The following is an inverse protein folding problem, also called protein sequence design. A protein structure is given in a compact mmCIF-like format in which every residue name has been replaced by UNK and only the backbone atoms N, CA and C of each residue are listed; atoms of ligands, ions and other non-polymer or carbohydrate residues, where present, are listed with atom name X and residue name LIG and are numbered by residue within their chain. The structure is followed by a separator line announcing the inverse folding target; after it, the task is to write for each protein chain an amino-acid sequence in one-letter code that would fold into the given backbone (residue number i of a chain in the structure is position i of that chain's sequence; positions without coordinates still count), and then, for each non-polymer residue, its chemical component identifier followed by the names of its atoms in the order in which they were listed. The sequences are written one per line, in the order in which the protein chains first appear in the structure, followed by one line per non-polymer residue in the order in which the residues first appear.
data_IF_962946659416
#
_entry.id   IF_962946659416
#
_cell.length_a   1.000
_cell.length_b   1.000
_cell.length_c   1.000
_cell.angle_alpha   90.00
_cell.angle_beta   90.00
_cell.angle_gamma   90.00
#
_symmetry.space_group_name_H-M   'P 1'
#
loop_
_entity.id
_entity.type
_entity.pdbx_description
1 polymer ?
#
# COMPACT_ATOMS: atom_id res chain seq x y z
N UNK A 1 0.09 -6.41 11.99
CA UNK A 1 0.04 -5.05 10.96
C UNK A 1 0.93 -5.83 9.63
N UNK A 2 0.28 -6.01 8.31
CA UNK A 2 0.86 -6.86 7.28
C UNK A 2 2.32 -6.10 6.98
N UNK A 3 3.31 -7.22 6.50
CA UNK A 3 4.81 -7.35 6.54
C UNK A 3 4.85 -5.70 5.46
N UNK A 4 4.44 -5.93 4.42
CA UNK A 4 4.16 -4.94 3.60
C UNK A 4 4.34 -3.28 4.05
N UNK A 5 3.61 -3.12 5.09
CA UNK A 5 3.22 -1.53 5.58
C UNK A 5 4.77 -1.12 6.60
N UNK A 6 4.81 -2.35 7.01
CA UNK A 6 6.69 -2.32 7.65
C UNK A 6 7.44 -1.76 6.48
N UNK A 7 7.66 -1.91 5.64
CA UNK A 7 8.56 -1.96 3.85
C UNK A 7 8.18 -0.51 3.75
N UNK A 8 6.64 -0.26 4.01
CA UNK A 8 6.26 1.98 3.83
C UNK A 8 7.42 2.24 4.35
N UNK A 9 7.19 2.49 5.45
CA UNK A 9 8.07 2.93 6.24
C UNK A 9 9.04 3.59 6.12
N UNK A 10 9.78 2.62 5.61
CA UNK A 10 11.35 2.88 5.67
C UNK A 10 11.38 4.12 4.16
N UNK A 11 10.58 3.93 3.64
CA UNK A 11 10.06 5.10 2.28
C UNK A 11 10.21 6.36 3.00
N UNK A 12 9.28 6.70 4.09
CA UNK A 12 9.46 7.91 4.58
C UNK A 12 10.57 8.95 5.08
N UNK A 13 12.08 8.10 4.94
CA UNK A 13 13.00 8.86 5.16
C UNK A 13 13.85 9.84 3.98
N UNK A 14 13.46 9.03 3.10
CA UNK A 14 14.04 9.52 1.66
C UNK A 14 13.26 10.99 1.19
N UNK A 15 12.40 11.35 1.82
CA UNK A 15 11.46 12.66 1.07
C UNK A 15 11.01 13.70 1.71
N UNK A 16 12.15 13.83 3.50
CA UNK A 16 12.57 14.48 4.39
C UNK A 16 13.22 15.79 3.67
N UNK A 17 13.61 15.85 2.59
CA UNK A 17 14.24 17.07 2.18
C UNK A 17 13.93 18.40 1.52
N UNK A 18 13.27 19.33 1.96
CA UNK A 18 12.91 20.39 1.98
C UNK A 18 12.44 21.43 3.21
N UNK A 19 13.24 21.49 4.39
CA UNK A 19 12.67 22.24 5.16
C UNK A 19 13.23 23.46 5.42
N UNK A 20 12.55 24.93 4.34
CA UNK A 20 12.72 25.67 4.68
C UNK A 20 12.65 26.92 5.97
N UNK A 21 13.69 27.28 6.40
CA UNK A 21 13.80 28.63 7.28
C UNK A 21 12.87 29.59 7.26
N UNK A 22 12.12 29.75 8.03
CA UNK A 22 11.17 31.10 8.16
C UNK A 22 11.18 31.61 9.60
N UNK A 23 11.36 32.64 10.37
CA UNK A 23 11.26 33.26 11.26
C UNK A 23 10.50 35.19 11.27
N UNK A 24 10.05 34.93 12.13
CA UNK A 24 9.82 35.99 13.21
C UNK A 24 8.56 36.57 13.26
N UNK A 25 7.42 36.66 14.61
CA UNK A 25 6.17 36.95 14.98
C UNK A 25 5.73 37.85 14.84
N UNK A 26 6.26 39.05 14.70
CA UNK A 26 5.87 40.59 14.69
C UNK A 26 5.43 41.51 13.59
N UNK A 27 5.73 41.04 12.88
CA UNK A 27 6.02 42.04 11.00
C UNK A 27 4.65 41.36 10.19
N UNK A 28 3.63 40.80 10.33
CA UNK A 28 3.26 39.93 9.58
C UNK A 28 1.98 40.53 9.88
N UNK A 29 1.28 40.96 11.07
CA UNK A 29 -0.42 41.56 11.01
C UNK A 29 -0.69 42.11 9.83
N UNK A 30 0.57 43.47 9.70
CA UNK A 30 0.29 44.43 8.78
C UNK A 30 0.65 44.05 7.59
N UNK A 31 1.52 43.19 7.17
CA UNK A 31 1.72 42.64 6.15
C UNK A 31 0.50 42.24 5.39
N UNK A 32 -0.34 41.03 6.28
CA UNK A 32 -1.44 39.88 6.12
C UNK A 32 -2.70 41.27 5.51
N UNK A 33 -2.91 42.23 6.48
CA UNK A 33 -3.45 43.38 6.08
C UNK A 33 -3.37 43.73 4.60
N UNK A 34 -2.16 44.64 4.39
CA UNK A 34 -1.82 44.71 3.38
C UNK A 34 -2.00 43.55 2.00
N UNK A 35 -2.02 42.39 2.35
CA UNK A 35 -2.11 41.50 0.83
C UNK A 35 -3.28 41.23 0.82
N UNK A 36 -4.24 40.95 1.83
CA UNK A 36 -5.70 41.01 2.10
C UNK A 36 -6.52 42.35 1.44
N UNK A 37 -6.21 43.83 1.33
CA UNK A 37 -6.84 44.79 0.41
C UNK A 37 -6.43 44.54 -0.78
N UNK A 38 -4.96 44.02 -1.21
CA UNK A 38 -4.39 43.87 -2.11
C UNK A 38 -5.15 42.70 -3.47
N UNK A 39 -5.59 41.15 -2.49
CA UNK A 39 -6.65 40.33 -2.93
C UNK A 39 -7.86 40.66 -3.02
N UNK A 40 -8.38 41.45 -2.23
CA UNK A 40 -9.91 42.24 -2.73
C UNK A 40 -10.15 43.12 -4.39
N UNK A 41 -8.66 44.00 -4.17
CA UNK A 41 -8.75 44.42 -5.44
C UNK A 41 -8.34 43.42 -6.59
N UNK A 42 -7.64 42.16 -6.57
CA UNK A 42 -7.66 41.70 -7.36
C UNK A 42 -7.94 40.08 -7.11
N UNK A 43 -8.71 40.10 -6.81
CA UNK A 43 -9.67 38.45 -6.72
C UNK A 43 -9.05 37.22 -7.51
N UNK A 44 -8.94 37.30 -8.58
CA UNK A 44 -8.30 36.16 -9.59
C UNK A 44 -6.82 35.80 -9.32
N UNK A 45 -5.78 36.86 -8.49
CA UNK A 45 -4.37 36.57 -8.59
C UNK A 45 -4.18 35.75 -7.49
N UNK A 46 -4.05 34.18 -7.80
CA UNK A 46 -3.83 33.37 -6.79
C UNK A 46 -2.55 33.45 -6.00
N UNK A 47 -1.54 34.35 -6.53
CA UNK A 47 -0.11 34.67 -6.09
C UNK A 47 -0.35 35.26 -5.30
N UNK A 48 -1.55 35.70 -4.62
CA UNK A 48 -1.76 36.59 -3.49
C UNK A 48 -2.11 36.05 -2.74
N UNK A 49 -3.28 35.10 -3.01
CA UNK A 49 -3.45 34.31 -1.68
C UNK A 49 -2.40 33.01 -1.29
N UNK A 50 -1.65 32.73 -2.18
CA UNK A 50 -0.05 31.57 -1.59
C UNK A 50 0.34 32.51 -0.98
N UNK A 51 0.87 33.93 -0.91
CA UNK A 51 1.26 34.92 0.51
C UNK A 51 0.65 34.87 1.14
N UNK A 52 -0.56 35.28 1.40
CA UNK A 52 -1.26 34.96 1.96
C UNK A 52 -1.61 34.09 2.86
N UNK A 53 -1.86 32.58 2.79
CA UNK A 53 -1.29 31.13 3.21
C UNK A 53 -0.09 30.86 3.61
N UNK A 54 0.73 31.87 3.32
CA UNK A 54 2.54 31.89 3.82
C UNK A 54 2.62 32.05 5.01
N UNK A 55 1.99 33.74 5.44
CA UNK A 55 1.66 34.58 6.76
C UNK A 55 0.74 33.99 7.29
N UNK A 56 -0.11 33.41 6.95
CA UNK A 56 -0.72 32.20 7.79
C UNK A 56 0.08 31.09 8.87
N UNK A 57 0.54 30.69 7.78
CA UNK A 57 1.64 29.96 8.56
C UNK A 57 2.66 30.17 9.23
N UNK A 58 3.42 31.34 9.14
CA UNK A 58 4.10 31.67 9.98
C UNK A 58 3.66 32.39 11.12
N UNK A 59 2.43 32.81 10.90
CA UNK A 59 1.88 33.10 12.03
C UNK A 59 1.34 31.90 13.42
N UNK A 60 1.90 31.14 12.90
CA UNK A 60 1.53 29.17 13.37
C UNK A 60 -0.11 28.86 13.35
N UNK A 61 -0.63 29.46 12.66
CA UNK A 61 -2.09 29.23 12.14
C UNK A 61 -2.02 28.57 10.52
N UNK A 62 -2.35 27.59 10.98
CA UNK A 62 -1.94 26.38 10.26
C UNK A 62 -3.00 26.01 9.60
N UNK A 63 -4.51 25.74 10.36
CA UNK A 63 -5.77 25.38 9.71
C UNK A 63 -5.80 26.63 8.68
N UNK A 64 -5.92 28.09 8.72
CA UNK A 64 -6.23 28.99 7.98
C UNK A 64 -5.03 29.07 6.50
N UNK A 65 -3.64 28.27 6.52
CA UNK A 65 -3.02 28.32 5.80
C UNK A 65 -3.21 27.49 4.86
N UNK A 66 -3.99 25.72 5.76
CA UNK A 66 -4.06 24.70 4.46
C UNK A 66 -5.17 24.93 3.85
N UNK A 67 -6.53 25.48 5.20
CA UNK A 67 -7.62 26.03 3.86
C UNK A 67 -7.64 26.95 2.72
N UNK A 68 -6.89 28.01 2.95
CA UNK A 68 -6.27 28.63 1.81
C UNK A 68 -5.73 28.22 0.53
N UNK A 69 -4.81 27.30 0.96
CA UNK A 69 -4.45 26.75 -0.01
C UNK A 69 -4.43 25.34 -1.12
N UNK A 70 -5.80 24.68 0.28
CA UNK A 70 -6.82 23.93 -0.49
C UNK A 70 -7.82 24.39 -1.36
N UNK A 71 -8.50 26.00 -1.36
CA UNK A 71 -9.44 26.68 -2.21
C UNK A 71 -8.89 26.98 -3.42
N UNK A 72 -7.19 27.25 -3.48
CA UNK A 72 -6.29 27.66 -4.17
C UNK A 72 -5.94 26.14 -5.47
N UNK A 73 -5.76 25.33 -4.67
CA UNK A 73 -5.33 23.93 -5.41
C UNK A 73 -6.80 23.33 -6.30
N UNK A 74 -8.35 23.82 -5.55
CA UNK A 74 -8.92 23.34 -6.10
C UNK A 74 -9.73 24.46 -7.42
N UNK A 75 -9.48 25.45 -7.32
CA UNK A 75 -9.39 26.33 -8.28
C UNK A 75 -8.49 26.10 -9.45
N UNK A 76 -6.95 25.68 -9.26
CA UNK A 76 -6.11 25.52 -10.34
C UNK A 76 -7.11 24.35 -10.77
N UNK A 77 -7.17 23.39 -10.29
CA UNK A 77 -7.94 22.03 -10.74
C UNK A 77 -9.23 22.51 -11.93
N UNK A 78 -9.92 23.28 -11.41
CA UNK A 78 -11.33 23.30 -12.10
C UNK A 78 -10.66 24.54 -13.25
N UNK A 79 -9.83 24.92 -13.50
CA UNK A 79 -8.87 25.91 -14.49
C UNK A 79 -8.09 24.94 -14.99
N UNK A 80 -8.19 23.62 -15.37
CA UNK A 80 -7.45 22.85 -16.00
C UNK A 80 -5.54 23.20 -16.00
N UNK A 81 -5.01 23.77 -14.34
CA UNK A 81 -3.99 24.02 -14.25
C UNK A 81 -3.62 22.55 -13.40
N UNK A 82 -3.31 21.63 -13.63
CA UNK A 82 -2.95 20.38 -13.00
C UNK A 82 -1.50 20.65 -12.05
N UNK A 83 -0.89 20.80 -12.94
CA UNK A 83 0.46 21.12 -12.40
C UNK A 83 0.79 22.21 -11.43
N UNK A 84 -0.03 23.62 -11.58
CA UNK A 84 0.11 24.35 -10.10
C UNK A 84 -0.83 23.64 -9.16
N UNK A 85 -2.24 22.88 -9.63
CA UNK A 85 -2.13 22.38 -8.12
C UNK A 85 -1.32 21.48 -7.39
N UNK A 86 -0.52 20.82 -8.59
CA UNK A 86 0.19 19.67 -7.65
C UNK A 86 1.18 20.02 -6.83
N UNK A 87 1.37 21.48 -7.33
CA UNK A 87 2.90 22.35 -6.62
C UNK A 87 2.14 22.82 -5.22
N UNK A 88 0.63 23.33 -5.01
CA UNK A 88 0.21 23.90 -4.09
C UNK A 88 0.36 22.71 -3.00
N UNK A 89 -0.55 21.05 -3.47
CA UNK A 89 -0.69 19.97 -2.51
C UNK A 89 0.82 19.98 -2.04
N UNK A 90 2.00 19.64 -3.03
CA UNK A 90 3.37 19.75 -2.29
C UNK A 90 3.50 20.68 -1.09
N UNK A 91 3.20 21.98 -1.39
CA UNK A 91 3.23 22.85 -0.34
C UNK A 91 2.82 22.28 0.73
N UNK A 92 1.45 22.15 1.02
CA UNK A 92 0.59 21.53 2.00
C UNK A 92 1.01 20.51 2.60
N UNK A 93 1.64 19.82 1.85
CA UNK A 93 2.65 18.15 2.59
C UNK A 93 3.98 19.10 3.24
N UNK A 94 4.45 19.70 2.98
CA UNK A 94 5.31 20.61 3.38
C UNK A 94 5.10 20.86 5.00
N UNK A 95 3.98 22.02 4.61
CA UNK A 95 3.46 22.74 6.12
C UNK A 95 3.32 21.57 6.99
N UNK A 96 2.06 20.49 6.71
CA UNK A 96 2.02 19.26 7.26
C UNK A 96 1.39 18.11 6.76
N UNK A 97 2.91 17.51 6.67
CA UNK A 97 3.03 15.81 6.36
C UNK A 97 2.22 14.77 6.61
N UNK A 98 1.59 14.41 7.61
CA UNK A 98 0.73 13.67 8.43
C UNK A 98 -0.65 14.08 7.50
N UNK A 99 -1.03 14.79 6.62
CA UNK A 99 -2.76 14.41 6.07
C UNK A 99 -2.70 13.38 5.12
N UNK A 100 -3.26 12.53 5.63
CA UNK A 100 -3.74 11.41 4.77
C UNK A 100 -4.12 11.61 3.73
N UNK A 101 -5.41 12.77 3.77
CA UNK A 101 -5.91 13.49 2.94
C UNK A 101 -5.50 14.43 1.76
N UNK A 102 -4.59 14.58 1.81
CA UNK A 102 -3.35 15.62 1.58
C UNK A 102 -3.15 14.71 0.10
N UNK A 103 -2.22 13.36 0.27
CA UNK A 103 -1.73 12.59 -0.27
C UNK A 103 -3.19 11.61 -1.28
N UNK A 104 -4.56 11.57 -0.50
CA UNK A 104 -5.50 11.14 -1.61
C UNK A 104 -5.68 12.09 -2.25
N UNK A 105 -5.75 13.63 -2.14
CA UNK A 105 -6.16 14.89 -3.23
C UNK A 105 -5.05 14.74 -4.50
N UNK A 106 -3.75 14.38 -3.78
CA UNK A 106 -2.72 14.69 -5.12
C UNK A 106 -2.91 13.20 -5.69
N UNK A 107 -2.88 12.47 -5.36
CA UNK A 107 -3.00 10.62 -5.60
C UNK A 107 -4.32 11.01 -6.96
N UNK A 108 -5.72 11.47 -6.56
CA UNK A 108 -6.53 11.69 -7.53
C UNK A 108 -6.04 12.69 -8.67
N UNK A 109 -5.22 13.56 -8.27
CA UNK A 109 -4.94 14.68 -9.07
C UNK A 109 -3.92 14.14 -10.18
N UNK A 110 -2.89 12.84 -9.38
CA UNK A 110 -2.15 12.01 -10.70
C UNK A 110 -2.92 10.79 -11.56
N UNK A 111 -3.80 10.49 -11.05
CA UNK A 111 -4.74 9.65 -11.73
C UNK A 111 -5.85 10.56 -12.99
N UNK A 112 -6.18 11.93 -12.77
CA UNK A 112 -7.02 12.45 -13.61
C UNK A 112 -5.68 12.92 -14.92
N UNK A 113 -3.87 13.29 -14.29
CA UNK A 113 -3.07 13.95 -15.67
C UNK A 113 -2.41 11.83 -15.94
N UNK A 114 -2.97 10.98 -15.75
CA UNK A 114 -2.66 9.74 -16.11
C UNK A 114 -1.19 9.29 -15.95
N UNK A 115 -1.12 9.73 -14.73
CA UNK A 115 0.25 9.31 -14.04
C UNK A 115 0.03 8.27 -12.80
N UNK A 116 0.12 6.73 -13.08
CA UNK A 116 -0.37 5.96 -12.43
C UNK A 116 0.49 5.81 -11.58
N UNK A 117 1.87 5.75 -11.77
CA UNK A 117 3.07 5.75 -10.78
C UNK A 117 3.52 6.62 -9.54
N UNK A 118 3.20 8.00 -10.20
CA UNK A 118 2.87 9.06 -8.78
C UNK A 118 1.61 8.63 -8.12
N UNK A 119 0.81 8.46 -8.53
CA UNK A 119 -0.37 8.50 -7.57
C UNK A 119 -0.26 7.28 -6.92
N UNK A 120 -0.37 5.98 -7.46
CA UNK A 120 0.27 4.81 -6.46
C UNK A 120 1.41 5.59 -5.39
N UNK A 121 2.25 5.96 -5.50
CA UNK A 121 3.78 6.62 -4.11
C UNK A 121 2.54 7.34 -3.35
N UNK A 122 1.58 8.13 -3.85
CA UNK A 122 0.40 9.18 -2.53
C UNK A 122 0.05 8.19 -2.08
N UNK A 123 -1.35 7.29 -2.63
CA UNK A 123 -1.83 6.60 -1.99
C UNK A 123 -1.52 5.52 -1.12
N UNK A 124 -0.10 5.20 -1.04
CA UNK A 124 0.74 4.63 -0.41
C UNK A 124 1.16 5.09 0.92
N UNK A 125 1.56 6.28 1.02
CA UNK A 125 1.59 7.04 1.88
C UNK A 125 0.02 7.83 2.80
N UNK A 126 -0.65 7.78 2.16
CA UNK A 126 -2.34 7.70 2.48
C UNK A 126 -2.13 6.45 2.89
N UNK A 127 -2.55 4.99 2.78
CA UNK A 127 -2.87 4.57 3.49
C UNK A 127 -2.12 4.06 4.66
N UNK A 128 -0.78 3.77 4.49
CA UNK A 128 0.05 4.16 6.22
C UNK A 128 -0.56 4.62 7.13
N UNK A 129 -1.18 6.07 6.55
CA UNK A 129 -1.59 6.82 7.86
C UNK A 129 -2.93 6.39 8.11
N UNK A 130 -3.90 6.28 7.34
CA UNK A 130 -4.93 5.35 7.70
C UNK A 130 -5.25 4.29 7.82
N UNK A 131 -4.37 3.28 7.48
CA UNK A 131 -3.86 2.19 8.74
C UNK A 131 -3.36 2.70 9.99
N UNK A 132 -2.71 3.50 10.54
CA UNK A 132 -2.19 3.97 12.00
C UNK A 132 -3.72 4.01 12.03
N UNK A 133 -4.47 5.20 11.76
CA UNK A 133 -5.08 5.44 12.81
C UNK A 133 -6.65 4.50 12.54
N UNK A 134 -6.60 3.13 12.63
CA UNK A 134 -7.67 2.51 12.35
C UNK A 134 -9.09 2.32 11.39
N UNK A 135 -8.93 3.18 10.40
CA UNK A 135 -9.51 3.72 9.52
C UNK A 135 -9.78 2.36 8.47
N UNK A 136 -10.17 1.42 8.83
CA UNK A 136 -10.59 -0.01 8.04
C UNK A 136 -11.32 0.65 6.32
N UNK A 137 -11.90 1.16 6.05
CA UNK A 137 -12.69 1.12 4.94
C UNK A 137 -11.94 2.00 3.97
N UNK A 138 -11.21 3.13 4.56
CA UNK A 138 -10.59 3.90 3.49
C UNK A 138 -9.51 2.94 3.38
N UNK A 139 -8.71 2.05 4.11
CA UNK A 139 -7.70 0.89 4.10
C UNK A 139 -7.95 0.19 2.85
N UNK A 140 -9.11 -0.30 2.76
CA UNK A 140 -9.63 -0.97 1.57
C UNK A 140 -9.59 0.02 0.83
N UNK A 141 -10.23 0.85 0.79
CA UNK A 141 -10.58 1.60 -0.55
C UNK A 141 -9.05 1.97 -1.52
N UNK A 142 -8.11 2.68 -0.55
CA UNK A 142 -7.01 3.12 -1.19
C UNK A 142 -6.29 1.75 -1.40
N UNK A 143 -6.35 0.61 -0.69
CA UNK A 143 -5.61 -0.74 -1.77
C UNK A 143 -6.01 -0.62 -2.78
N UNK A 144 -7.05 -0.98 -3.13
CA UNK A 144 -8.22 -1.59 -3.95
C UNK A 144 -7.51 -0.31 -5.27
N UNK A 145 -7.79 0.52 -5.13
CA UNK A 145 -7.11 2.02 -5.94
C UNK A 145 -5.88 1.33 -6.71
N UNK A 146 -4.85 1.17 -5.24
CA UNK A 146 -3.50 0.79 -5.98
C UNK A 146 -3.37 -0.73 -6.32
N UNK A 147 -4.11 -2.15 -6.19
CA UNK A 147 -4.04 -2.70 -7.08
C UNK A 147 -4.68 -2.39 -8.28
N UNK A 148 -5.71 -1.65 -8.60
CA UNK A 148 -6.31 -1.36 -9.78
C UNK A 148 -5.02 -0.87 -10.84
N UNK A 149 -4.38 0.27 -10.34
CA UNK A 149 -3.56 1.24 -10.88
C UNK A 149 -2.38 0.58 -11.40
N UNK A 150 -1.94 -0.58 -10.00
CA UNK A 150 -1.07 -1.31 -10.53
C UNK A 150 -1.47 -2.29 -10.30
N UNK A 151 -1.86 -3.52 -11.42
CA UNK A 151 -2.46 -4.87 -11.43
C UNK A 151 -1.19 -6.07 -10.83
N UNK A 152 0.15 -5.77 -10.70
CA UNK A 152 0.98 -6.10 -10.35
C UNK A 152 0.98 -7.32 -9.54
N UNK A 153 1.26 -8.73 -9.47
CA UNK A 153 1.07 -9.55 -8.32
C UNK A 153 1.28 -9.19 -6.71
N UNK A 154 1.94 -8.20 -6.52
CA UNK A 154 2.71 -7.70 -5.18
C UNK A 154 1.31 -7.20 -4.70
N UNK A 155 0.91 -6.40 -5.55
CA UNK A 155 -0.23 -5.33 -4.95
C UNK A 155 -1.77 -5.94 -4.93
N UNK A 156 -1.88 -7.03 -5.98
CA UNK A 156 -2.74 -8.24 -5.71
C UNK A 156 -2.99 -8.88 -4.28
N UNK A 157 -1.61 -9.49 -4.22
CA UNK A 157 -1.19 -9.97 -2.85
C UNK A 157 -1.38 -9.12 -1.61
N UNK A 158 -0.94 -7.81 -1.84
CA UNK A 158 -1.15 -6.83 -0.77
C UNK A 158 -2.45 -6.51 -0.06
N UNK A 159 -3.72 -6.81 -1.17
CA UNK A 159 -5.05 -6.29 -1.09
C UNK A 159 -5.36 -7.55 -0.29
N UNK A 160 -5.10 -8.95 -0.71
CA UNK A 160 -5.68 -9.89 -0.05
C UNK A 160 -5.17 -9.83 1.64
N UNK A 161 -3.36 -9.68 1.77
CA UNK A 161 -3.33 -9.69 3.10
C UNK A 161 -4.16 -8.30 3.95
N UNK A 162 -4.51 -7.17 3.29
CA UNK A 162 -5.27 -6.60 3.73
C UNK A 162 -6.30 -6.53 4.46
N UNK A 163 -7.28 -7.55 3.75
CA UNK A 163 -8.54 -8.31 3.95
C UNK A 163 -8.71 -9.15 5.07
N UNK A 164 -7.65 -10.08 4.62
CA UNK A 164 -7.08 -11.00 5.75
C UNK A 164 -7.24 -10.36 7.56
N UNK A 165 -6.09 -8.93 7.30
CA UNK A 165 -6.02 -8.63 8.42
C UNK A 165 -7.58 -8.15 9.11
N UNK A 166 -8.10 -7.55 8.05
CA UNK A 166 -9.38 -7.13 8.84
C UNK A 166 -10.67 -8.25 9.11
N UNK A 167 -10.37 -9.86 8.88
CA UNK A 167 -11.26 -10.82 9.11
C UNK A 167 -11.93 -10.50 8.12
N UNK A 168 -11.64 -10.15 6.28
CA UNK A 168 -12.62 -10.56 5.26
C UNK A 168 -12.13 -11.77 4.67
N UNK A 169 -12.01 -12.66 5.40
CA UNK A 169 -12.06 -13.81 5.17
C UNK A 169 -11.83 -14.35 3.48
N UNK A 170 -13.55 -14.52 2.91
CA UNK A 170 -13.88 -14.45 1.95
C UNK A 170 -13.04 -14.30 0.82
N UNK A 171 -12.89 -12.42 0.45
CA UNK A 171 -12.02 -11.80 0.03
C UNK A 171 -10.62 -11.99 -0.18
N UNK A 172 -10.36 -12.31 1.13
CA UNK A 172 -8.78 -12.41 1.31
C UNK A 172 -8.29 -13.95 0.39
N UNK A 173 -9.39 -15.04 0.79
CA UNK A 173 -9.01 -16.18 -0.04
C UNK A 173 -9.25 -15.69 -1.53
N UNK A 174 -10.25 -15.28 -2.16
CA UNK A 174 -10.30 -15.16 -3.41
C UNK A 174 -9.16 -14.49 -4.27
N UNK A 175 -8.82 -13.33 -3.53
CA UNK A 175 -7.36 -12.75 -4.20
C UNK A 175 -6.30 -13.58 -3.58
N UNK A 176 -5.94 -14.53 -2.98
CA UNK A 176 -4.95 -15.43 -2.57
C UNK A 176 -4.99 -16.23 -3.95
N UNK A 177 -6.55 -16.67 -4.81
CA UNK A 177 -6.10 -17.87 -4.97
C UNK A 177 -5.88 -17.19 -6.40
N UNK A 178 -6.29 -16.63 -7.00
CA UNK A 178 -5.59 -15.41 -7.90
C UNK A 178 -4.82 -15.34 -8.38
N UNK A 179 -3.79 -14.87 -6.90
CA UNK A 179 -2.86 -14.64 -7.01
C UNK A 179 -1.75 -15.69 -6.94
N UNK A 180 -2.06 -16.90 -6.43
CA UNK A 180 -1.58 -18.07 -6.34
C UNK A 180 -1.94 -18.99 -7.91
N UNK A 181 -2.69 -18.50 -8.62
CA UNK A 181 -2.77 -19.07 -10.38
C UNK A 181 -2.00 -18.39 -11.16
N UNK A 182 -1.72 -16.93 -10.76
CA UNK A 182 -0.90 -15.98 -11.59
C UNK A 182 0.68 -16.90 -11.36
N UNK A 183 0.78 -16.91 -9.79
CA UNK A 183 2.48 -17.66 -9.67
C UNK A 183 2.53 -18.92 -10.20
N UNK A 184 1.71 -19.91 -9.88
CA UNK A 184 1.86 -20.99 -11.12
C UNK A 184 1.70 -21.23 -12.71
N UNK A 185 1.61 -19.91 -13.14
CA UNK A 185 1.12 -19.66 -14.55
C UNK A 185 3.01 -19.20 -14.85
N UNK A 186 3.16 -18.51 -14.00
CA UNK A 186 4.79 -17.88 -14.02
C UNK A 186 6.00 -18.16 -13.87
N UNK A 187 5.65 -19.92 -12.96
CA UNK A 187 6.08 -21.03 -12.20
C UNK A 187 7.00 -20.48 -11.32
N UNK A 188 6.44 -19.51 -10.91
CA UNK A 188 7.01 -18.95 -9.12
C UNK A 188 6.35 -19.84 -8.43
N UNK A 189 7.33 -20.73 -8.27
CA UNK A 189 7.25 -21.97 -7.28
C UNK A 189 7.00 -21.33 -5.76
N UNK A 190 8.33 -20.68 -5.73
CA UNK A 190 8.31 -20.56 -3.89
C UNK A 190 7.50 -19.90 -3.26
N UNK A 191 7.20 -18.62 -4.18
CA UNK A 191 5.85 -17.56 -3.49
C UNK A 191 3.97 -18.70 -3.74
N UNK A 192 4.48 -19.12 -4.68
CA UNK A 192 3.04 -20.01 -4.82
C UNK A 192 3.07 -21.07 -3.78
N UNK A 193 3.83 -21.89 -3.09
CA UNK A 193 4.53 -22.83 -1.47
C UNK A 193 3.72 -21.76 -0.58
N UNK A 194 4.46 -20.12 -0.01
CA UNK A 194 3.79 -19.56 0.56
C UNK A 194 2.52 -19.41 0.70
N UNK A 195 2.02 -18.84 -0.26
CA UNK A 195 0.45 -18.87 -0.49
C UNK A 195 -0.49 -19.86 -0.33
N UNK A 196 -0.09 -21.06 -0.91
CA UNK A 196 -0.78 -22.43 -0.56
C UNK A 196 -0.90 -22.36 1.64
N UNK A 197 0.39 -22.13 1.66
CA UNK A 197 0.34 -22.40 3.16
C UNK A 197 -0.87 -21.71 4.15
N UNK A 198 -0.88 -20.39 3.15
CA UNK A 198 -2.41 -19.39 3.62
C UNK A 198 -3.42 -20.20 3.64
N UNK A 199 -3.36 -20.46 1.98
CA UNK A 199 -4.99 -20.69 1.76
C UNK A 199 -5.72 -22.07 2.46
N UNK A 200 -4.18 -23.31 2.54
CA UNK A 200 -4.44 -25.05 2.97
C UNK A 200 -5.81 -25.21 4.15
N UNK A 201 -5.34 -23.90 5.23
CA UNK A 201 -5.75 -24.34 6.26
C UNK A 201 -7.21 -24.32 6.15
N UNK A 202 -7.68 -23.36 5.22
CA UNK A 202 -8.84 -22.64 5.07
C UNK A 202 -9.71 -23.75 4.20
N UNK A 203 -9.18 -24.81 3.66
CA UNK A 203 -9.50 -25.94 2.50
C UNK A 203 -8.67 -27.09 3.13
N UNK A 204 -9.07 -27.68 3.97
CA UNK A 204 -8.63 -28.93 4.43
C UNK A 204 -8.71 -30.24 3.62
N UNK A 205 -9.85 -30.20 3.23
CA UNK A 205 -10.30 -30.87 2.34
C UNK A 205 -10.33 -31.03 0.76
N UNK A 206 -9.46 -30.41 0.08
CA UNK A 206 -8.85 -29.99 -0.99
C UNK A 206 -7.73 -30.99 -1.25
N UNK A 207 -7.99 -32.24 -1.70
CA UNK A 207 -7.03 -32.79 -2.09
C UNK A 207 -5.98 -32.50 -3.34
N UNK A 208 -6.56 -32.07 -3.80
CA UNK A 208 -5.38 -31.65 -4.89
C UNK A 208 -4.56 -30.38 -4.67
N UNK A 209 -5.20 -29.17 -3.72
CA UNK A 209 -4.79 -28.44 -2.93
C UNK A 209 -3.58 -29.05 -2.13
N UNK A 210 -3.53 -30.34 -1.45
CA UNK A 210 -2.48 -30.54 0.05
C UNK A 210 -1.24 -31.41 -0.81
N UNK A 211 -1.73 -32.46 -2.34
CA UNK A 211 -1.00 -32.61 -3.62
C UNK A 211 0.00 -31.88 -3.65
N UNK A 212 -0.71 -30.69 -4.52
CA UNK A 212 0.26 -29.86 -4.47
C UNK A 212 1.53 -28.95 -3.93
N UNK A 213 0.69 -28.73 -2.59
CA UNK A 213 1.55 -28.38 -1.76
C UNK A 213 2.96 -29.35 -1.31
N UNK A 214 2.60 -30.42 -1.32
CA UNK A 214 3.13 -31.62 -0.69
C UNK A 214 4.55 -32.02 -1.72
N UNK A 215 4.10 -31.67 -3.26
CA UNK A 215 4.85 -31.96 -4.58
C UNK A 215 5.90 -30.52 -4.24
N UNK A 216 5.21 -29.30 -4.03
CA UNK A 216 6.41 -27.90 -3.84
C UNK A 216 7.26 -28.33 -2.80
N UNK A 217 7.31 -29.20 -1.58
CA UNK A 217 7.72 -29.29 -0.43
C UNK A 217 9.31 -30.24 -1.49
N UNK A 218 9.12 -31.23 -2.24
CA UNK A 218 9.86 -32.25 -2.25
C UNK A 218 10.15 -31.40 -3.52
N UNK A 219 9.93 -30.71 -4.33
CA UNK A 219 10.56 -30.16 -5.06
C UNK A 219 11.65 -29.17 -4.48
N UNK A 220 11.89 -28.47 -3.27
CA UNK A 220 12.37 -27.45 -2.24
C UNK A 220 13.23 -28.60 -1.49
N UNK A 221 13.65 -30.11 -1.81
CA UNK A 221 14.13 -31.39 -1.20
C UNK A 221 13.58 -30.89 0.65
N UNK A 222 12.57 -30.64 0.74
CA UNK A 222 12.01 -30.39 1.95
C UNK A 222 10.71 -31.73 2.36
N UNK A 223 11.40 -33.14 2.60
CA UNK A 223 10.32 -34.02 2.32
C UNK A 223 9.36 -34.20 3.77
N UNK A 224 10.16 -33.82 5.08
CA UNK A 224 9.84 -33.68 6.08
C UNK A 224 8.55 -32.98 6.14
N UNK A 225 8.68 -31.78 5.79
CA UNK A 225 7.35 -30.71 5.38
C UNK A 225 6.09 -31.26 4.68
N UNK A 226 6.59 -32.75 3.78
CA UNK A 226 5.24 -32.99 3.03
C UNK A 226 4.34 -33.75 3.77
N UNK A 227 5.48 -34.56 4.60
CA UNK A 227 5.24 -35.80 4.99
C UNK A 227 4.46 -35.20 6.22
N UNK A 228 4.92 -34.18 7.18
CA UNK A 228 4.37 -33.53 8.13
C UNK A 228 2.84 -33.06 7.79
N UNK A 229 2.88 -32.42 6.28
CA UNK A 229 1.38 -31.86 5.79
C UNK A 229 0.64 -33.15 5.04
N UNK A 230 0.95 -34.52 4.46
CA UNK A 230 -0.07 -35.26 4.37
C UNK A 230 -0.19 -35.99 6.13
N UNK A 231 0.00 -36.17 7.24
CA UNK A 231 0.16 -36.29 8.44
C UNK A 231 -1.06 -35.51 8.75
N UNK A 232 -0.57 -34.28 8.73
CA UNK A 232 -1.45 -33.19 9.54
C UNK A 232 -3.16 -33.37 9.02
N UNK A 233 -2.90 -33.65 7.53
CA UNK A 233 -4.31 -33.81 6.69
C UNK A 233 -5.10 -34.85 7.00
N UNK A 234 -4.34 -36.17 7.33
CA UNK A 234 -4.83 -36.92 7.43
C UNK A 234 -4.83 -37.96 6.01
N UNK A 235 -4.19 -37.44 5.58
CA UNK A 235 -4.02 -37.93 3.69
C UNK A 235 -3.08 -39.32 3.46
N UNK A 236 -2.22 -38.99 4.64
CA UNK A 236 -0.99 -40.04 4.43
C UNK A 236 -1.27 -41.89 4.45
N UNK A 237 -2.69 -42.33 4.37
CA UNK A 237 -3.65 -43.29 4.34
C UNK A 237 -4.68 -43.25 3.28
N UNK A 238 -4.42 -42.31 2.29
CA UNK A 238 -5.17 -42.14 1.20
C UNK A 238 -4.39 -42.70 -0.02
N UNK A 239 -4.88 -43.60 -0.74
CA UNK A 239 -4.22 -44.18 -1.76
C UNK A 239 -3.84 -43.51 -2.96
N UNK A 240 -4.35 -42.18 -3.02
CA UNK A 240 -4.18 -40.87 -3.87
C UNK A 240 -2.81 -39.90 -3.99
N UNK A 241 -2.12 -40.48 -2.43
CA UNK A 241 -1.04 -40.24 -1.62
C UNK A 241 0.44 -40.52 -1.38
N UNK A 242 -0.04 -42.09 -1.53
CA UNK A 242 0.76 -43.12 -1.59
C UNK A 242 2.04 -43.03 -2.22
N UNK A 243 1.91 -43.00 -3.70
CA UNK A 243 3.26 -42.78 -4.37
C UNK A 243 4.17 -41.61 -3.43
N UNK A 244 3.51 -40.65 -3.56
CA UNK A 244 3.95 -39.20 -2.86
C UNK A 244 4.50 -39.72 -2.28
N UNK A 245 4.08 -39.98 -0.84
CA UNK A 245 3.77 -40.40 0.71
C UNK A 245 5.65 -41.17 0.93
N UNK A 246 5.37 -42.41 -0.19
CA UNK A 246 6.49 -43.03 -0.08
C UNK A 246 7.80 -42.13 -0.83
N UNK A 247 7.80 -41.43 -1.69
CA UNK A 247 8.89 -40.67 -2.81
C UNK A 247 9.52 -39.82 -1.29
N UNK A 248 8.14 -39.39 -0.52
CA UNK A 248 9.05 -38.41 0.54
C UNK A 248 10.32 -39.10 1.71
N UNK A 249 9.27 -40.48 2.23
CA UNK A 249 10.19 -40.78 2.92
C UNK A 249 11.25 -41.81 1.92
N UNK A 250 11.49 -41.63 1.11
CA UNK A 250 13.06 -42.41 0.14
C UNK A 250 13.82 -41.13 0.26
N UNK A 251 13.45 -39.76 -0.23
CA UNK A 251 14.13 -38.68 -0.12
C UNK A 251 14.66 -38.41 1.34
N UNK A 252 13.75 -38.42 2.25
CA UNK A 252 14.15 -38.09 3.66
C UNK A 252 15.45 -39.17 4.05
N UNK A 253 15.53 -40.39 3.60
CA UNK A 253 16.50 -41.61 4.14
C UNK A 253 17.73 -40.89 3.11
N UNK A 254 17.23 -40.95 2.27
CA UNK A 254 18.37 -40.14 1.10
C UNK A 254 19.51 -39.02 1.48
N UNK A 255 18.58 -38.00 2.33
CA UNK A 255 18.97 -36.98 2.50
C UNK A 255 19.73 -36.79 4.13
N UNK A 256 19.53 -38.01 4.65
CA UNK A 256 20.09 -38.12 6.26
C UNK A 256 21.41 -38.05 5.83
N UNK A 257 21.33 -39.93 4.86
CA UNK A 257 22.51 -40.49 4.71
C UNK A 257 24.10 -39.41 3.94
N UNK A 258 23.31 -38.40 3.06
CA UNK A 258 24.11 -37.47 2.25
C UNK A 258 25.03 -36.63 3.68
N UNK A 259 24.59 -36.71 4.89
CA UNK A 259 24.88 -35.57 5.37
C UNK A 259 25.77 -36.21 6.68
N UNK A 260 25.85 -37.54 6.43
CA UNK A 260 26.86 -38.71 7.55
C UNK A 260 28.21 -38.76 7.03
#
# INVERSE_FOLDING_TARGET
MPPFLETIKNFKTKLAGFRAKFSSPNKNDKALQDLQNLAASRPGDMRIQIKIADIYYQNKNLEMALETLQGIAQKYIQQNFALKAVAVYKKMLMMNPSVAQTNMDLAGLFEKMNMPSDAVIQYRIALQQYYSSGTRDKVIEITKKIASLDGSLLNKRHLAEIYQSFGMLTEALQEFETVAQLYRQQKQFDELLKLYEIILPHKPTNHALIKDVCILYLRKQQPDHAIKTMERYKVDADPAFNDLYEKAKLMKKALRSAKS
#
